data_IF_255273099823
#
_entry.id   IF_255273099823
#
_cell.length_a   1.000
_cell.length_b   1.000
_cell.length_c   1.000
_cell.angle_alpha   90.00
_cell.angle_beta   90.00
_cell.angle_gamma   90.00
#
_symmetry.space_group_name_H-M   'P 1'
#
loop_
_entity.id
_entity.type
_entity.pdbx_description
1 polymer ?
#
# COMPACT_ATOMS: atom_id res chain seq x y z
N UNK A 1 25.67 9.52 38.67
CA UNK A 1 24.71 9.42 36.65
C UNK A 1 24.40 8.18 36.90
N UNK A 2 23.07 8.15 36.77
CA UNK A 2 22.09 6.71 37.04
C UNK A 2 22.62 6.14 35.49
N UNK A 3 23.12 4.72 34.90
CA UNK A 3 23.44 4.48 33.91
C UNK A 3 22.10 3.69 33.25
N UNK A 4 22.11 4.34 32.31
CA UNK A 4 20.74 3.80 31.32
C UNK A 4 20.57 2.12 31.33
N UNK A 5 21.67 1.43 31.52
CA UNK A 5 21.57 -0.14 31.60
C UNK A 5 21.11 -0.50 32.97
N UNK A 6 21.02 0.23 34.04
CA UNK A 6 20.99 -0.03 35.36
C UNK A 6 19.15 0.37 35.74
N UNK A 7 18.59 0.73 34.87
CA UNK A 7 17.20 0.70 34.37
C UNK A 7 16.57 -0.17 34.85
N UNK A 8 14.89 -0.07 35.41
CA UNK A 8 14.23 -1.21 35.26
C UNK A 8 13.57 -1.80 34.15
N UNK A 9 13.19 -3.01 33.65
CA UNK A 9 12.17 -3.19 32.69
C UNK A 9 10.85 -2.58 32.65
N UNK A 10 10.45 -2.01 33.74
CA UNK A 10 8.82 -0.86 33.60
C UNK A 10 9.52 0.64 33.33
N UNK A 11 10.78 0.67 33.66
CA UNK A 11 10.89 2.12 33.14
C UNK A 11 11.78 2.30 31.99
N UNK A 12 12.27 1.48 31.57
CA UNK A 12 12.15 1.23 29.65
C UNK A 12 11.34 1.46 28.99
N UNK A 13 10.37 0.60 29.45
CA UNK A 13 8.88 0.13 28.65
C UNK A 13 7.99 1.75 28.98
N UNK A 14 8.22 2.42 30.34
CA UNK A 14 7.85 3.78 30.31
C UNK A 14 8.42 4.88 29.37
N UNK A 15 9.63 4.77 29.39
CA UNK A 15 10.66 5.55 28.50
C UNK A 15 10.19 5.12 27.29
N UNK A 16 9.84 4.25 26.75
CA UNK A 16 9.55 3.94 25.43
C UNK A 16 8.19 4.33 25.35
N UNK A 17 7.70 4.38 26.11
CA UNK A 17 6.01 4.98 25.62
C UNK A 17 6.10 6.61 25.47
N UNK A 18 6.91 7.48 26.04
CA UNK A 18 7.28 8.83 26.57
C UNK A 18 7.55 9.03 24.92
N UNK A 19 8.50 8.23 23.97
CA UNK A 19 9.21 8.61 22.90
C UNK A 19 8.18 9.56 21.69
N UNK A 20 8.75 10.23 21.01
CA UNK A 20 7.63 10.67 19.82
C UNK A 20 6.98 9.24 19.08
N UNK A 21 5.94 8.89 18.84
CA UNK A 21 5.75 7.79 17.94
C UNK A 21 6.09 7.88 16.37
N UNK A 22 7.26 7.78 16.38
CA UNK A 22 8.28 8.21 15.33
C UNK A 22 8.73 6.20 14.81
N UNK A 23 8.35 6.37 13.61
CA UNK A 23 9.29 4.41 13.16
C UNK A 23 11.03 4.61 13.47
N UNK A 24 11.27 5.40 13.00
CA UNK A 24 13.14 5.81 12.73
C UNK A 24 13.32 5.69 13.95
N UNK A 25 12.60 6.52 15.32
CA UNK A 25 13.26 6.38 16.83
C UNK A 25 13.41 4.85 17.28
N UNK A 26 12.21 4.59 17.23
CA UNK A 26 11.85 3.07 17.47
C UNK A 26 12.26 1.89 16.98
N UNK A 27 12.97 2.72 15.75
CA UNK A 27 13.87 0.99 15.13
C UNK A 27 15.31 1.36 15.76
N UNK A 28 15.66 2.58 15.58
CA UNK A 28 16.86 2.79 16.65
C UNK A 28 16.99 2.98 17.21
N UNK A 29 16.27 2.51 18.24
CA UNK A 29 16.08 2.20 19.65
C UNK A 29 16.16 1.14 20.11
N UNK A 30 15.22 0.07 18.91
CA UNK A 30 15.66 -1.30 18.88
C UNK A 30 16.97 -2.00 18.79
N UNK A 31 17.23 -1.38 18.19
CA UNK A 31 18.91 -1.58 17.69
C UNK A 31 20.15 -1.40 18.16
N UNK A 32 19.86 -0.16 19.22
CA UNK A 32 20.50 -0.05 20.30
C UNK A 32 21.47 -1.03 21.41
N UNK A 33 21.05 -1.95 21.91
CA UNK A 33 21.78 -3.40 22.68
C UNK A 33 20.79 -4.10 22.69
N UNK A 34 21.09 -5.52 22.93
CA UNK A 34 20.01 -6.98 23.49
C UNK A 34 18.54 -6.56 24.16
N UNK A 35 19.02 -5.93 25.12
CA UNK A 35 17.75 -5.42 26.23
C UNK A 35 17.07 -5.23 25.39
N UNK A 36 17.34 -4.10 24.63
CA UNK A 36 16.28 -2.84 24.25
C UNK A 36 15.32 -3.62 23.12
N UNK A 37 16.39 -4.90 22.19
CA UNK A 37 15.62 -5.01 20.91
C UNK A 37 14.83 -6.12 21.89
N UNK A 38 14.97 -6.92 22.87
CA UNK A 38 14.17 -7.75 23.50
C UNK A 38 12.75 -7.24 23.91
N UNK A 39 12.85 -5.70 24.65
CA UNK A 39 11.12 -5.27 24.69
C UNK A 39 10.63 -4.77 23.29
N UNK A 40 11.27 -4.84 22.41
CA UNK A 40 10.18 -4.68 20.80
C UNK A 40 10.43 -6.24 20.27
N UNK A 41 10.81 -6.73 20.37
CA UNK A 41 11.03 -8.29 19.82
C UNK A 41 9.31 -9.08 19.80
N UNK A 42 8.88 -9.31 20.58
CA UNK A 42 7.38 -9.65 20.72
C UNK A 42 6.14 -8.90 21.18
N UNK A 43 6.29 -7.65 20.82
CA UNK A 43 5.47 -6.28 20.85
C UNK A 43 5.05 -6.65 19.56
N UNK A 44 4.42 -6.91 18.76
CA UNK A 44 3.80 -6.45 17.56
C UNK A 44 2.26 -5.84 17.47
N UNK A 45 2.06 -5.88 18.61
CA UNK A 45 0.53 -4.19 18.68
C UNK A 45 1.36 -3.08 19.03
N UNK A 46 2.47 -3.00 19.76
CA UNK A 46 3.12 -2.09 19.67
C UNK A 46 3.36 -1.35 18.43
N UNK A 47 4.44 -2.59 17.64
CA UNK A 47 4.49 -2.34 16.08
C UNK A 47 3.08 -1.31 15.13
N UNK A 48 2.10 -2.32 15.55
CA UNK A 48 1.42 -1.59 14.59
C UNK A 48 0.68 -0.17 15.16
N UNK A 49 0.70 -0.31 16.51
CA UNK A 49 0.15 1.13 17.08
C UNK A 49 1.23 1.80 16.39
N UNK A 50 2.56 1.98 16.38
CA UNK A 50 3.43 2.89 16.07
C UNK A 50 2.80 3.23 13.98
N UNK A 51 3.12 1.82 13.44
CA UNK A 51 2.61 2.26 12.06
C UNK A 51 1.27 2.99 11.71
N UNK A 52 -0.02 2.67 12.85
CA UNK A 52 -0.77 3.27 12.65
C UNK A 52 -0.91 5.05 12.96
N UNK A 53 0.17 5.12 13.96
CA UNK A 53 0.48 6.31 14.03
C UNK A 53 1.44 7.31 13.25
N UNK A 54 2.06 6.75 12.56
CA UNK A 54 2.17 7.12 11.21
C UNK A 54 1.78 7.08 10.17
N UNK A 55 0.38 6.72 10.03
CA UNK A 55 -0.77 6.94 9.10
C UNK A 55 -0.68 5.61 8.13
N UNK A 56 0.02 4.64 8.56
CA UNK A 56 -0.08 3.29 7.39
C UNK A 56 -0.30 1.99 8.35
N UNK A 57 -1.61 1.50 7.48
CA UNK A 57 -2.21 -0.06 7.48
C UNK A 57 -1.24 -0.98 6.67
N UNK A 58 -1.81 -2.20 7.35
CA UNK A 58 -1.22 -3.39 6.53
C UNK A 58 -2.12 -4.06 5.31
N UNK A 59 -1.50 -3.96 4.09
CA UNK A 59 -2.23 -4.19 2.78
C UNK A 59 -2.49 -5.68 2.84
N UNK A 60 -3.61 -6.01 2.41
CA UNK A 60 -3.96 -7.51 1.85
C UNK A 60 -3.26 -8.16 1.45
N UNK A 61 -2.69 -9.53 1.71
CA UNK A 61 -1.72 -9.81 0.71
C UNK A 61 -2.91 -11.21 -0.28
N UNK A 62 -2.23 -10.92 -1.14
CA UNK A 62 -2.84 -12.10 -2.57
C UNK A 62 -2.46 -13.59 -2.05
N UNK A 63 -3.41 -14.48 -1.74
CA UNK A 63 -2.87 -15.96 -1.85
C UNK A 63 -3.75 -16.38 -2.41
N UNK A 64 -2.74 -16.89 -3.21
CA UNK A 64 -3.40 -17.69 -4.62
C UNK A 64 -3.74 -19.52 -3.88
N UNK A 65 -4.66 -19.73 -3.48
CA UNK A 65 -4.97 -21.01 -4.09
C UNK A 65 -5.15 -22.07 -5.26
N UNK A 66 -3.94 -22.95 -5.17
CA UNK A 66 -3.92 -23.66 -6.17
C UNK A 66 -5.24 -24.34 -7.07
N UNK A 67 -6.36 -23.79 -6.23
CA UNK A 67 -7.80 -25.08 -6.93
C UNK A 67 -8.96 -23.77 -6.10
N UNK A 68 -9.22 -22.64 -6.32
CA UNK A 68 -10.33 -22.39 -6.14
C UNK A 68 -10.33 -20.93 -5.96
N UNK A 69 -11.65 -20.17 -6.54
CA UNK A 69 -11.99 -18.60 -6.39
C UNK A 69 -11.99 -17.69 -4.87
N UNK A 70 -11.18 -18.24 -4.07
CA UNK A 70 -11.13 -17.99 -2.80
C UNK A 70 -10.03 -17.03 -2.58
N UNK A 71 -9.64 -15.73 -2.40
CA UNK A 71 -8.20 -14.98 -2.45
C UNK A 71 -8.62 -15.04 -0.73
N UNK A 72 -8.15 -16.22 -0.25
CA UNK A 72 -7.41 -16.04 1.79
C UNK A 72 -6.44 -14.94 1.94
N UNK A 73 -6.80 -14.29 2.95
CA UNK A 73 -6.35 -13.38 3.84
C UNK A 73 -4.84 -14.16 4.30
N UNK A 74 -3.84 -14.53 3.44
CA UNK A 74 -2.43 -14.91 4.33
C UNK A 74 -1.78 -14.28 5.01
N UNK A 75 -0.82 -15.23 5.57
CA UNK A 75 -0.12 -13.94 6.88
C UNK A 75 0.51 -12.93 6.79
N UNK A 76 -0.31 -11.79 6.62
CA UNK A 76 0.16 -10.62 6.48
C UNK A 76 1.74 -10.31 7.44
N UNK A 77 2.48 -9.33 6.69
CA UNK A 77 3.48 -8.98 7.32
C UNK A 77 3.83 -8.68 8.93
N UNK A 78 3.99 -9.28 9.52
CA UNK A 78 4.54 -8.41 10.97
C UNK A 78 4.45 -7.72 11.20
N UNK A 79 4.06 -6.25 11.45
CA UNK A 79 3.92 -4.82 11.76
C UNK A 79 5.53 -4.34 12.13
N UNK A 80 6.15 -5.39 13.15
CA UNK A 80 7.81 -4.79 12.76
C UNK A 80 8.18 -4.98 11.85
N UNK A 81 7.99 -5.83 10.83
CA UNK A 81 8.52 -6.16 9.54
C UNK A 81 8.23 -4.81 8.64
N UNK A 82 6.68 -4.87 8.68
CA UNK A 82 6.18 -3.78 8.00
C UNK A 82 7.13 -2.35 8.64
N UNK A 83 7.15 -2.08 9.68
CA UNK A 83 8.02 -0.87 10.38
C UNK A 83 9.18 -0.41 9.52
N UNK A 84 9.93 -1.75 9.70
CA UNK A 84 11.33 -1.70 8.83
C UNK A 84 11.30 -1.54 7.27
N UNK A 85 10.61 -1.95 6.48
CA UNK A 85 10.41 -2.02 5.57
C UNK A 85 9.94 -0.10 4.81
N UNK A 86 9.00 -0.22 5.90
CA UNK A 86 8.67 1.44 5.30
C UNK A 86 9.98 2.53 5.58
N UNK A 87 10.72 2.24 6.51
CA UNK A 87 11.71 3.25 7.11
C UNK A 87 12.66 3.09 6.24
N UNK A 88 13.08 1.75 5.39
CA UNK A 88 14.43 1.26 4.73
C UNK A 88 13.92 2.30 3.49
N UNK A 89 12.88 1.90 2.91
CA UNK A 89 12.17 2.48 1.69
C UNK A 89 12.21 3.76 1.37
N UNK A 90 12.04 4.32 2.61
CA UNK A 90 11.64 6.04 2.72
C UNK A 90 13.06 6.43 2.29
N UNK A 91 14.41 5.81 2.50
CA UNK A 91 15.82 6.26 2.52
C UNK A 91 16.01 6.39 1.23
N UNK A 92 15.70 5.51 0.58
CA UNK A 92 16.53 4.74 -0.95
C UNK A 92 14.98 5.07 -1.81
N UNK A 93 13.76 5.39 -1.96
CA UNK A 93 12.73 5.61 -2.52
C UNK A 93 12.83 7.22 -3.25
N UNK A 94 13.14 7.11 -4.87
CA UNK A 94 13.49 8.53 -5.86
C UNK A 94 11.85 8.63 -5.93
N UNK A 95 10.84 8.13 -5.79
CA UNK A 95 9.07 8.82 -5.96
C UNK A 95 8.84 9.59 -4.27
N UNK A 96 9.23 10.91 -4.55
CA UNK A 96 9.06 11.71 -3.20
C UNK A 96 7.14 11.76 -2.72
N UNK A 97 6.40 11.53 -3.53
CA UNK A 97 4.93 11.45 -3.15
C UNK A 97 4.57 10.11 -2.34
N UNK A 98 5.69 8.96 -2.52
CA UNK A 98 6.12 7.69 -1.71
C UNK A 98 6.72 8.32 -0.30
N UNK A 99 8.42 8.84 -0.71
CA UNK A 99 9.21 9.14 0.70
C UNK A 99 7.83 9.47 1.57
N UNK A 100 7.33 10.90 1.52
CA UNK A 100 6.43 11.75 2.14
C UNK A 100 5.49 11.06 2.08
N UNK A 101 4.71 10.08 1.49
CA UNK A 101 2.97 9.48 1.48
C UNK A 101 2.30 10.34 2.36
N UNK A 102 2.62 10.53 3.96
CA UNK A 102 1.68 10.93 4.81
C UNK A 102 2.35 12.00 5.57
N UNK A 103 2.88 13.00 5.15
CA UNK A 103 3.48 13.91 5.50
C UNK A 103 2.13 15.33 5.58
N UNK A 104 0.99 15.21 4.49
CA UNK A 104 0.04 15.83 4.48
C UNK A 104 -0.97 15.72 5.89
N UNK A 105 -1.22 14.32 6.39
CA UNK A 105 -1.75 13.85 7.38
C UNK A 105 -0.91 14.04 8.72
N UNK A 106 0.14 14.02 8.74
CA UNK A 106 1.26 14.47 9.58
C UNK A 106 0.69 14.99 11.46
N UNK A 107 0.02 15.65 11.21
CA UNK A 107 -0.68 16.92 12.17
C UNK A 107 -1.97 16.04 12.71
N UNK A 108 -2.60 15.57 11.50
CA UNK A 108 -3.86 14.84 11.57
C UNK A 108 -3.37 13.56 12.71
N UNK A 109 -2.84 12.71 11.92
CA UNK A 109 -1.84 11.46 12.88
C UNK A 109 -1.30 11.70 14.19
N UNK A 110 -0.48 12.52 13.91
CA UNK A 110 0.04 13.22 15.67
C UNK A 110 -1.13 13.96 16.58
N UNK A 111 -2.12 14.42 16.57
CA UNK A 111 -3.19 15.00 17.40
C UNK A 111 -4.06 13.04 17.36
N UNK A 112 -3.89 12.15 16.71
CA UNK A 112 -5.39 11.53 16.40
C UNK A 112 -4.33 10.12 17.67
N UNK A 113 -2.51 10.16 17.85
CA UNK A 113 -1.73 9.47 18.88
C UNK A 113 -2.29 9.50 19.73
N UNK A 114 -2.42 11.01 20.54
CA UNK A 114 -2.58 11.75 21.62
C UNK A 114 -4.21 10.78 22.52
N UNK A 115 -4.95 11.03 21.02
CA UNK A 115 -6.09 10.80 22.05
C UNK A 115 -6.72 9.40 21.95
N UNK A 116 -5.54 8.37 21.57
CA UNK A 116 -5.84 7.05 21.40
C UNK A 116 -6.77 6.66 20.43
N UNK A 117 -6.70 7.51 19.41
CA UNK A 117 -7.70 6.50 18.78
C UNK A 117 -7.11 4.92 17.59
N UNK A 118 -7.54 4.00 18.51
CA UNK A 118 -6.86 2.67 18.58
C UNK A 118 -7.06 2.04 17.30
N UNK A 119 -8.27 1.86 16.61
CA UNK A 119 -8.71 1.03 15.87
C UNK A 119 -9.18 1.63 14.54
N UNK A 120 -9.08 1.31 13.17
CA UNK A 120 -10.00 1.65 12.06
C UNK A 120 -11.41 1.64 12.63
N UNK A 121 -12.05 2.56 12.01
CA UNK A 121 -13.69 2.75 12.24
C UNK A 121 -14.37 1.23 11.65
N UNK A 122 -15.33 0.98 12.14
CA UNK A 122 -16.53 -0.45 11.90
C UNK A 122 -17.68 0.76 10.99
N UNK A 123 -17.92 -0.28 9.77
CA UNK A 123 -18.86 -0.04 9.02
C UNK A 123 -20.61 1.09 8.87
N UNK A 124 -20.67 1.01 9.91
CA UNK A 124 -22.35 0.64 9.71
C UNK A 124 -23.17 1.66 10.66
N UNK A 125 -22.32 2.46 11.78
CA UNK A 125 -23.92 3.03 12.82
C UNK A 125 -23.48 4.66 13.08
N UNK A 126 -22.16 4.67 13.15
CA UNK A 126 -22.36 6.40 13.64
C UNK A 126 -21.46 7.63 12.83
N UNK A 127 -20.94 6.97 11.35
CA UNK A 127 -20.54 7.87 10.54
C UNK A 127 -21.55 9.06 9.64
N UNK A 128 -22.56 9.29 10.30
CA UNK A 128 -23.52 10.52 9.86
C UNK A 128 -22.76 12.08 9.74
N UNK A 129 -21.78 12.50 10.22
CA UNK A 129 -21.42 13.54 11.15
C UNK A 129 -19.78 13.84 11.26
N UNK A 130 -19.18 12.97 10.30
CA UNK A 130 -17.94 13.45 10.04
C UNK A 130 -17.07 13.22 8.80
N UNK A 131 -16.05 14.10 8.40
CA UNK A 131 -15.63 14.99 7.51
C UNK A 131 -13.91 13.89 7.44
N UNK A 132 -14.97 12.40 6.76
CA UNK A 132 -14.11 11.56 6.15
C UNK A 132 -12.70 12.03 4.44
N UNK A 133 -12.12 12.23 5.06
CA UNK A 133 -11.04 12.69 3.95
C UNK A 133 -10.36 11.67 3.54
N UNK A 134 -10.05 11.96 2.05
CA UNK A 134 -9.67 11.02 0.96
C UNK A 134 -8.19 11.14 1.19
N UNK A 135 -7.03 10.04 1.17
CA UNK A 135 -5.51 10.33 0.66
C UNK A 135 -5.37 10.95 -0.37
N UNK A 136 -4.30 12.25 0.07
CA UNK A 136 -3.80 12.74 -1.20
C UNK A 136 -2.89 12.12 -2.29
N UNK A 137 -2.69 10.86 -2.23
CA UNK A 137 -2.35 9.65 -3.15
C UNK A 137 -3.63 8.71 -3.43
N UNK A 138 -4.53 9.29 -3.55
CA UNK A 138 -5.93 9.05 -4.26
C UNK A 138 -6.12 8.80 -5.25
N UNK A 139 -5.20 10.40 -6.25
CA UNK A 139 -4.57 10.18 -7.21
C UNK A 139 -3.98 9.13 -8.17
N UNK A 140 -3.17 8.22 -7.47
CA UNK A 140 -3.04 6.96 -7.93
C UNK A 140 -3.71 5.92 -8.25
N UNK A 141 -5.74 6.08 -7.99
CA UNK A 141 -6.28 5.38 -8.12
C UNK A 141 -6.59 5.54 -9.52
N UNK A 142 -6.46 6.33 -9.99
CA UNK A 142 -6.67 6.75 -11.46
C UNK A 142 -8.13 6.62 -11.82
N UNK A 143 -8.91 7.55 -11.19
CA UNK A 143 -10.87 8.03 -11.68
C UNK A 143 -10.33 8.52 -12.52
N UNK A 144 -11.01 8.04 -14.13
CA UNK A 144 -11.50 8.71 -15.29
C UNK A 144 -12.58 10.26 -14.81
N UNK A 145 -12.04 11.54 -14.75
CA UNK A 145 -13.49 12.14 -14.74
C UNK A 145 -13.60 12.90 -16.44
N UNK A 146 -13.83 11.97 -17.32
CA UNK A 146 -14.21 12.56 -18.89
C UNK A 146 -14.82 13.76 -18.65
N UNK A 147 -14.73 15.21 -19.34
CA UNK A 147 -15.22 16.19 -19.40
C UNK A 147 -15.45 16.28 -20.94
N UNK A 148 -16.12 15.71 -21.58
CA UNK A 148 -16.80 16.01 -22.79
C UNK A 148 -18.22 15.54 -22.76
N UNK A 149 -19.34 16.09 -22.07
CA UNK A 149 -20.50 16.32 -22.78
C UNK A 149 -21.44 17.30 -21.96
N UNK A 150 -22.24 18.14 -22.10
CA UNK A 150 -22.54 18.95 -21.72
C UNK A 150 -24.56 18.20 -21.15
N UNK A 151 -24.16 16.94 -21.25
CA UNK A 151 -25.65 15.91 -21.05
C UNK A 151 -25.77 15.04 -20.79
N UNK A 152 -24.73 14.80 -20.04
CA UNK A 152 -24.64 13.15 -19.41
C UNK A 152 -23.57 13.09 -18.32
N UNK A 153 -23.45 13.44 -16.87
CA UNK A 153 -22.75 13.06 -15.91
C UNK A 153 -22.35 11.84 -16.05
N UNK A 154 -21.05 11.11 -16.51
CA UNK A 154 -21.14 10.04 -17.18
C UNK A 154 -20.68 10.15 -15.51
N UNK A 155 -20.63 8.77 -14.68
CA UNK A 155 -19.87 8.40 -13.18
C UNK A 155 -18.67 8.12 -13.01
N UNK A 156 -18.12 8.60 -12.11
CA UNK A 156 -16.29 7.93 -12.23
C UNK A 156 -16.46 6.60 -12.12
N UNK A 157 -16.14 6.11 -13.13
CA UNK A 157 -15.34 4.70 -13.61
C UNK A 157 -13.94 4.69 -13.77
N UNK A 158 -13.51 3.68 -12.72
CA UNK A 158 -12.27 3.60 -12.88
C UNK A 158 -11.67 3.47 -14.29
N UNK A 159 -10.68 4.29 -14.39
CA UNK A 159 -9.50 4.58 -16.19
C UNK A 159 -8.83 3.02 -15.75
N UNK A 160 -9.11 2.08 -16.54
CA UNK A 160 -8.95 0.86 -17.12
C UNK A 160 -7.66 0.77 -17.09
N UNK A 161 -6.96 1.69 -18.27
CA UNK A 161 -5.97 2.30 -18.75
C UNK A 161 -5.20 2.36 -17.46
N UNK A 162 -5.28 2.98 -17.20
CA UNK A 162 -4.60 4.06 -16.12
C UNK A 162 -4.34 3.08 -14.71
N UNK A 163 -5.24 2.09 -14.32
CA UNK A 163 -5.29 1.12 -13.13
C UNK A 163 -4.28 0.31 -14.09
N UNK A 164 -4.21 -0.33 -15.08
CA UNK A 164 -3.76 -1.47 -16.15
C UNK A 164 -1.97 -1.01 -15.64
N UNK A 165 -1.89 0.47 -16.12
CA UNK A 165 -0.72 0.72 -16.03
C UNK A 165 0.01 0.80 -14.82
N UNK A 166 -0.45 1.08 -12.81
CA UNK A 166 -0.27 1.05 -12.18
C UNK A 166 0.73 -0.81 -11.93
N UNK A 167 0.24 -1.43 -12.58
CA UNK A 167 0.23 -2.50 -12.28
C UNK A 167 1.41 -3.42 -12.88
N UNK A 168 1.86 -2.90 -14.07
CA UNK A 168 2.73 -2.94 -15.20
C UNK A 168 4.24 -2.76 -14.88
N UNK A 169 5.25 -3.48 -15.25
CA UNK A 169 6.78 -2.93 -14.94
C UNK A 169 7.03 -1.70 -15.29
N UNK A 170 7.92 -0.98 -14.46
CA UNK A 170 8.95 -0.38 -15.21
C UNK A 170 10.15 -0.64 -15.19
N UNK A 171 10.87 0.27 -15.92
CA UNK A 171 12.70 0.09 -15.98
C UNK A 171 12.93 0.59 -14.82
N UNK A 172 14.24 -0.65 -14.10
CA UNK A 172 14.99 -0.34 -13.10
C UNK A 172 15.69 0.81 -13.29
N UNK A 173 16.09 1.73 -13.73
CA UNK A 173 16.76 3.06 -14.36
C UNK A 173 15.76 3.99 -14.67
N UNK A 174 14.43 3.51 -14.90
CA UNK A 174 13.89 4.83 -15.25
C UNK A 174 12.91 5.11 -13.50
N UNK A 175 13.51 4.41 -12.53
CA UNK A 175 12.77 4.55 -11.16
C UNK A 175 12.94 6.24 -10.76
N UNK A 176 12.87 7.41 -11.92
CA UNK A 176 13.05 8.45 -11.80
C UNK A 176 11.78 8.82 -12.76
N UNK A 177 11.35 8.14 -13.44
CA UNK A 177 9.56 8.09 -14.05
C UNK A 177 8.67 7.80 -12.84
N UNK A 178 7.68 8.73 -12.67
CA UNK A 178 6.65 8.72 -11.58
C UNK A 178 5.74 7.48 -11.52
N UNK A 179 6.22 6.49 -12.32
CA UNK A 179 5.41 5.26 -12.40
C UNK A 179 6.28 3.94 -12.23
N UNK A 180 6.39 3.63 -10.85
CA UNK A 180 6.91 2.07 -10.91
C UNK A 180 5.07 1.37 -10.43
N UNK A 181 5.11 0.17 -10.15
CA UNK A 181 3.67 -0.33 -10.05
C UNK A 181 3.70 -0.54 -8.31
N UNK A 182 2.73 -0.18 -7.82
CA UNK A 182 2.35 0.32 -6.76
C UNK A 182 2.87 -0.39 -5.44
N UNK A 183 2.95 -1.35 -6.02
CA UNK A 183 3.36 -2.67 -5.21
C UNK A 183 5.15 -2.95 -5.20
N UNK A 184 5.63 -1.59 -6.11
CA UNK A 184 7.34 -1.87 -5.28
C UNK A 184 7.53 -0.17 -4.38
N UNK A 185 6.07 0.20 -4.21
CA UNK A 185 6.54 1.60 -3.11
C UNK A 185 5.90 1.10 -2.00
N UNK A 186 6.64 0.21 -0.66
CA UNK A 186 6.07 0.18 0.46
C UNK A 186 5.20 1.50 0.97
N UNK A 187 5.42 2.34 1.20
CA UNK A 187 5.02 3.43 2.00
C UNK A 187 3.53 3.89 0.99
N UNK A 188 3.64 4.03 -0.02
CA UNK A 188 2.43 4.28 -0.97
C UNK A 188 1.28 3.33 -1.03
N UNK A 189 1.68 2.85 -0.85
CA UNK A 189 0.87 1.01 -0.79
C UNK A 189 0.06 1.04 0.35
N UNK A 190 0.93 1.24 1.70
CA UNK A 190 0.51 0.83 2.90
C UNK A 190 0.05 2.43 3.62
N UNK A 191 -0.17 3.08 3.08
CA UNK A 191 -1.15 4.68 3.36
C UNK A 191 -2.61 4.69 3.58
N UNK A 192 -2.74 4.64 4.58
CA UNK A 192 -4.41 4.36 4.66
C UNK A 192 -5.21 5.54 3.59
N UNK A 193 -6.06 5.06 3.41
CA UNK A 193 -6.94 5.20 1.55
C UNK A 193 -7.75 6.64 2.36
N UNK A 194 -8.22 6.60 3.56
CA UNK A 194 -8.87 7.62 4.23
C UNK A 194 -8.11 7.74 5.68
N UNK A 195 -9.09 9.53 5.99
CA UNK A 195 -8.74 9.96 7.57
C UNK A 195 -9.91 10.03 7.90
N UNK A 196 -10.47 9.46 9.05
CA UNK A 196 -9.74 8.51 9.79
C UNK A 196 -9.76 7.15 9.07
N UNK A 197 -9.06 5.93 9.09
CA UNK A 197 -8.71 5.12 8.28
C UNK A 197 -9.93 4.03 8.91
N UNK A 198 -10.28 3.92 7.59
CA UNK A 198 -12.16 3.24 7.56
C UNK A 198 -11.77 1.36 7.63
N UNK A 199 -12.13 1.28 7.91
CA UNK A 199 -12.09 -1.20 7.62
C UNK A 199 -12.78 -1.68 6.41
N UNK A 200 -14.03 -0.60 5.89
CA UNK A 200 -14.23 -0.88 5.13
C UNK A 200 -14.84 0.31 4.02
N UNK A 201 -14.56 0.37 2.58
CA UNK A 201 -14.65 1.30 1.63
C UNK A 201 -15.69 0.40 0.82
N UNK A 202 -17.05 1.34 0.38
CA UNK A 202 -18.00 1.08 -0.72
C UNK A 202 -17.96 2.11 -1.83
N UNK A 203 -17.92 1.94 -3.34
CA UNK A 203 -17.94 2.47 -4.10
C UNK A 203 -19.20 2.21 -5.04
N UNK A 204 -19.80 3.57 -4.98
CA UNK A 204 -20.79 3.71 -5.68
C UNK A 204 -21.20 4.17 -7.20
N UNK A 205 -21.67 3.53 -8.01
CA UNK A 205 -22.51 4.54 -9.11
C UNK A 205 -22.78 5.35 -9.26
N UNK A 206 -23.31 6.19 -10.49
CA UNK A 206 -24.45 7.70 -9.90
C UNK A 206 -25.81 7.05 -10.29
N UNK A 207 -26.05 5.94 -10.16
CA UNK A 207 -27.37 5.38 -9.35
C UNK A 207 -27.44 4.76 -7.92
N UNK A 208 -26.14 5.18 -7.02
CA UNK A 208 -26.47 4.62 -5.52
C UNK A 208 -25.93 2.97 -5.75
N UNK A 209 -25.74 1.90 -7.22
CA UNK A 209 -25.41 0.62 -6.45
C UNK A 209 -23.57 0.20 -6.53
N UNK A 210 -23.70 -0.53 -5.62
CA UNK A 210 -22.11 -0.71 -5.24
C UNK A 210 -21.68 -1.20 -6.57
N UNK A 211 -20.20 -1.21 -6.38
CA UNK A 211 -19.81 -1.64 -7.31
C UNK A 211 -18.53 -2.15 -6.91
N UNK A 212 -18.07 -1.56 -5.83
CA UNK A 212 -17.02 -2.62 -5.32
C UNK A 212 -17.07 -2.37 -3.70
N UNK A 213 -16.45 -3.34 -3.23
CA UNK A 213 -16.36 -2.70 -2.01
C UNK A 213 -14.69 -4.06 -1.39
N UNK A 214 -13.93 -3.04 -0.72
CA UNK A 214 -13.12 -2.98 0.20
C UNK A 214 -13.30 -3.38 1.22
N UNK A 215 -12.29 -4.60 2.23
CA UNK A 215 -12.60 -4.67 3.44
C UNK A 215 -11.23 -5.26 4.28
N UNK A 216 -10.52 -4.25 5.12
CA UNK A 216 -9.52 -4.51 5.47
C UNK A 216 -9.84 -4.47 6.96
N UNK A 217 -9.88 -5.26 7.84
CA UNK A 217 -10.09 -5.22 9.07
C UNK A 217 -8.56 -4.36 10.16
N UNK A 218 -7.48 -4.71 9.04
CA UNK A 218 -6.00 -3.17 10.33
C UNK A 218 -6.40 -1.96 8.88
N UNK A 219 -7.57 -1.39 8.17
CA UNK A 219 -7.74 -0.29 7.98
C UNK A 219 -7.82 -0.46 5.92
N UNK A 220 -8.24 -0.03 5.37
CA UNK A 220 -8.12 -0.11 4.08
C UNK A 220 -6.92 0.74 3.28
N UNK A 221 -6.02 0.42 2.77
CA UNK A 221 -5.09 1.21 2.15
C UNK A 221 -4.92 0.96 0.95
N UNK A 222 -3.99 2.32 0.46
CA UNK A 222 -4.15 2.81 -1.63
C UNK A 222 -3.84 1.15 -2.01
N UNK A 223 -2.83 0.61 -1.65
CA UNK A 223 -2.86 -0.85 -2.54
C UNK A 223 -4.41 -1.99 -2.64
N UNK A 224 -4.92 -1.79 -1.09
CA UNK A 224 -6.12 -2.78 -1.81
C UNK A 224 -7.19 -2.10 -2.37
N UNK A 225 -7.40 -0.61 -2.11
CA UNK A 225 -7.68 -0.35 -3.75
C UNK A 225 -7.64 -0.68 -4.81
N UNK A 226 -6.34 0.01 -5.16
CA UNK A 226 -5.31 -0.53 -6.90
C UNK A 226 -5.45 -1.72 -6.88
N UNK A 227 -5.55 -2.77 -6.11
CA UNK A 227 -6.21 -4.44 -6.46
C UNK A 227 -7.48 -4.61 -6.63
N UNK A 228 -7.97 -3.95 -5.66
CA UNK A 228 -9.17 -4.20 -6.14
C UNK A 228 -10.20 -3.60 -7.05
N UNK A 229 -9.60 -2.39 -7.42
CA UNK A 229 -10.21 -1.82 -8.62
C UNK A 229 -9.34 -2.28 -10.09
N UNK A 230 -8.19 -3.22 -9.89
CA UNK A 230 -7.59 -3.55 -11.33
C UNK A 230 -8.36 -5.36 -11.37
N UNK A 231 -9.03 -5.78 -10.13
CA UNK A 231 -9.94 -6.96 -9.94
C UNK A 231 -10.94 -6.85 -11.29
N UNK A 232 -11.35 -5.64 -11.30
CA UNK A 232 -12.82 -5.00 -12.30
C UNK A 232 -12.28 -4.84 -13.73
N UNK A 233 -10.69 -4.61 -13.71
CA UNK A 233 -10.42 -4.84 -15.13
C UNK A 233 -10.89 -5.90 -16.09
N UNK A 234 -11.87 -6.24 -17.09
CA UNK A 234 -12.21 -6.95 -17.66
C UNK A 234 -11.03 -7.64 -18.81
N UNK A 235 -10.70 -8.78 -18.67
CA UNK A 235 -9.90 -9.70 -19.61
C UNK A 235 -10.22 -9.41 -21.25
N UNK A 236 -9.96 -8.42 -21.32
CA UNK A 236 -10.70 -7.43 -23.01
C UNK A 236 -9.31 -7.61 -23.71
N UNK A 237 -9.57 -7.31 -25.23
CA UNK A 237 -8.32 -7.75 -26.24
C UNK A 237 -7.53 -6.58 -26.29
N UNK A 238 -8.94 -5.52 -25.70
CA UNK A 238 -7.56 -4.21 -25.63
C UNK A 238 -6.78 -3.74 -24.51
N UNK A 239 -7.15 -4.07 -23.39
CA UNK A 239 -6.22 -4.27 -22.29
C UNK A 239 -4.91 -5.43 -22.53
N UNK A 240 -4.52 -6.35 -22.88
CA UNK A 240 -3.71 -7.45 -23.72
C UNK A 240 -3.50 -6.70 -24.49
N UNK A 241 -4.01 -6.15 -25.67
CA UNK A 241 -2.70 -5.62 -26.41
C UNK A 241 -1.90 -4.46 -25.64
N UNK A 242 -2.56 -3.34 -25.28
CA UNK A 242 -1.87 -2.37 -24.17
C UNK A 242 -0.60 -3.05 -23.82
N UNK A 243 -1.24 -4.04 -22.64
CA UNK A 243 -0.19 -4.94 -21.80
C UNK A 243 1.16 -4.98 -22.99
N UNK A 244 0.56 -6.28 -23.42
CA UNK A 244 1.35 -6.52 -24.63
C UNK A 244 2.42 -5.57 -25.34
N UNK A 245 2.50 -4.54 -26.20
CA UNK A 245 2.78 -3.41 -26.31
C UNK A 245 3.99 -2.82 -25.40
N UNK A 246 3.44 -2.36 -24.45
CA UNK A 246 4.58 -2.03 -23.42
C UNK A 246 5.63 -2.96 -23.08
N UNK A 247 5.12 -4.26 -22.78
CA UNK A 247 5.75 -5.55 -22.45
C UNK A 247 7.25 -4.96 -23.50
N UNK A 248 6.84 -4.90 -24.93
CA UNK A 248 7.41 -5.29 -26.38
C UNK A 248 8.38 -3.87 -25.98
N UNK A 249 7.97 -3.19 -25.30
CA UNK A 249 9.08 -1.66 -25.46
C UNK A 249 10.34 -1.62 -24.38
N UNK A 250 9.47 -2.19 -23.40
CA UNK A 250 10.63 -2.74 -22.03
C UNK A 250 11.30 -3.61 -22.66
N UNK A 251 11.30 -5.01 -23.45
CA UNK A 251 12.13 -5.73 -23.83
C UNK A 251 13.32 -5.62 -24.90
N UNK A 252 12.74 -4.47 -25.85
CA UNK A 252 13.30 -4.04 -26.67
C UNK A 252 14.42 -2.80 -26.32
N UNK A 253 14.20 -2.13 -25.46
CA UNK A 253 15.40 -1.52 -24.73
C UNK A 253 16.48 -2.20 -24.03
N UNK A 254 15.71 -3.20 -23.13
CA UNK A 254 16.26 -3.95 -22.35
C UNK A 254 17.29 -4.65 -22.86
N UNK A 255 17.22 -5.11 -24.49
CA UNK A 255 18.57 -5.91 -25.15
C UNK A 255 18.50 -7.15 -24.44
N UNK A 256 17.45 -7.61 -23.50
CA UNK A 256 17.27 -9.02 -23.64
C UNK A 256 16.61 -9.97 -24.55
N UNK A 257 16.31 -10.96 -24.53
CA UNK A 257 15.34 -12.16 -24.86
C UNK A 257 14.14 -11.98 -24.20
N UNK A 258 12.88 -12.30 -24.54
CA UNK A 258 11.93 -12.21 -24.60
C UNK A 258 11.82 -13.31 -22.97
N UNK A 259 12.18 -14.46 -23.13
CA UNK A 259 12.33 -15.23 -22.14
C UNK A 259 13.13 -15.39 -20.91
N UNK A 260 14.42 -14.52 -20.97
CA UNK A 260 15.03 -13.56 -20.25
C UNK A 260 14.27 -12.74 -19.60
N UNK A 261 13.56 -11.58 -20.35
CA UNK A 261 13.32 -10.53 -19.65
C UNK A 261 11.90 -10.90 -18.84
N UNK A 262 11.24 -11.69 -19.46
CA UNK A 262 9.39 -12.54 -18.21
C UNK A 262 10.29 -12.81 -17.45
N UNK A 263 11.41 -13.76 -17.35
CA UNK A 263 12.02 -14.58 -15.96
C UNK A 263 12.35 -13.78 -14.78
N UNK A 264 13.47 -12.56 -15.32
CA UNK A 264 13.70 -11.25 -14.84
C UNK A 264 12.63 -10.36 -14.00
N UNK A 265 11.64 -10.38 -14.82
CA UNK A 265 10.11 -9.56 -14.01
C UNK A 265 9.56 -10.27 -13.49
N UNK A 266 9.46 -11.74 -13.75
CA UNK A 266 8.66 -12.79 -13.10
C UNK A 266 8.79 -12.64 -11.38
N UNK A 267 10.43 -12.08 -11.20
CA UNK A 267 10.67 -12.40 -9.64
C UNK A 267 10.75 -11.28 -8.89
N UNK A 268 10.15 -10.05 -9.96
CA UNK A 268 9.78 -8.35 -9.07
C UNK A 268 8.79 -9.04 -8.95
N UNK A 269 8.31 -9.46 -7.85
CA UNK A 269 7.03 -9.67 -7.06
C UNK A 269 6.54 -8.41 -5.87
N UNK A 270 6.59 -7.28 -6.24
CA UNK A 270 6.77 -5.94 -5.11
C UNK A 270 6.80 -6.69 -3.20
N UNK A 271 6.87 -5.48 -2.28
CA UNK A 271 7.32 -6.33 -1.12
C UNK A 271 6.54 -7.26 -0.11
N UNK A 272 5.88 -7.34 -0.97
CA UNK A 272 4.57 -8.46 -0.24
C UNK A 272 4.80 -9.57 -0.74
N UNK A 273 5.84 -9.79 -1.86
CA UNK A 273 6.10 -11.24 -2.83
C UNK A 273 5.02 -11.68 -3.39
N UNK A 274 4.12 -10.98 -4.04
CA UNK A 274 2.19 -11.65 -4.32
C UNK A 274 1.84 -10.63 -5.95
N UNK A 275 3.07 -9.97 -6.12
CA UNK A 275 2.60 -9.16 -7.08
C UNK A 275 2.89 -9.81 -8.49
N UNK A 276 1.66 -9.82 -9.32
CA UNK A 276 1.81 -10.84 -10.43
C UNK A 276 1.53 -9.46 -11.68
N UNK A 277 2.28 -9.69 -12.70
CA UNK A 277 2.27 -8.56 -13.54
C UNK A 277 0.95 -9.69 -14.90
N UNK A 278 0.19 -8.73 -15.01
CA UNK A 278 -0.62 -8.88 -15.59
C UNK A 278 -0.34 -9.67 -17.52
N UNK A 279 -0.75 -10.73 -18.12
CA UNK A 279 -0.65 -11.11 -19.27
C UNK A 279 0.84 -11.50 -19.73
N UNK A 280 1.51 -11.54 -18.26
CA UNK A 280 3.01 -11.97 -18.60
C UNK A 280 2.98 -13.58 -19.09
N UNK A 281 2.21 -14.36 -18.61
CA UNK A 281 2.41 -15.79 -19.64
C UNK A 281 1.76 -15.70 -21.12
N UNK A 282 1.19 -14.86 -21.42
CA UNK A 282 0.33 -14.78 -22.74
C UNK A 282 1.58 -14.31 -23.46
N UNK A 283 2.72 -13.18 -23.24
CA UNK A 283 3.56 -12.57 -24.00
C UNK A 283 4.97 -13.79 -24.07
N UNK A 284 4.83 -14.61 -23.49
CA UNK A 284 6.02 -15.70 -23.39
C UNK A 284 5.13 -16.88 -24.44
N UNK A 285 3.74 -16.95 -24.24
CA UNK A 285 2.85 -17.89 -25.43
C UNK A 285 3.29 -17.53 -26.81
N UNK A 286 3.27 -16.14 -26.94
CA UNK A 286 3.39 -15.33 -28.15
C UNK A 286 4.64 -15.32 -28.87
N UNK A 287 6.12 -16.94 -28.23
CA UNK A 287 6.96 -16.91 -28.79
C UNK A 287 7.62 -17.72 -29.52
#
# INVERSE_FOLDING_TARGET
MVAFASLSDPLLLYLRFQLSPDLPTHIALSQTCRRLRQLYLDDDPFWQFLCFGAGFGRPLRLRREERGDTVELGNALPWRMLAHVLVNHARSCEIRSCRDANADFAEHYRSSARTGIRSPLPTHTQARDRDIALHPLYFYLHFSQFPFDHATVRDPTPDVLAVLLTLLPTFPECRSSQYGPLCSHPNASCAFATFPPMESLNFQDAQGNTFLTVHNPDGCTILDINRALAALIPNEIAALEIALSHYQDLIRTSGLSKTQWADMVSKERGFLGDHEYPFLRELVALA
#
